data_IF_231842488434
#
_entry.id   IF_231842488434
#
_cell.length_a   1.000
_cell.length_b   1.000
_cell.length_c   1.000
_cell.angle_alpha   90.00
_cell.angle_beta   90.00
_cell.angle_gamma   90.00
#
_symmetry.space_group_name_H-M   'P 1'
#
loop_
_entity.id
_entity.type
_entity.pdbx_description
1 polymer ?
#
# COMPACT_ATOMS: atom_id res chain seq x y z
N UNK A 1 -21.58 23.70 -14.71
CA UNK A 1 -20.38 22.77 -14.85
C UNK A 1 -19.68 22.76 -13.59
N UNK A 2 -19.98 21.58 -13.00
CA UNK A 2 -19.23 21.41 -11.76
C UNK A 2 -17.20 21.74 -12.14
N UNK A 3 -16.51 22.19 -11.23
CA UNK A 3 -15.40 22.88 -11.72
C UNK A 3 -14.07 21.27 -10.98
N UNK A 4 -14.02 21.05 -11.97
CA UNK A 4 -12.89 20.37 -12.18
C UNK A 4 -11.74 20.32 -11.11
N UNK A 5 -11.11 19.69 -10.72
CA UNK A 5 -11.28 18.23 -10.04
C UNK A 5 -12.75 18.76 -8.93
N UNK A 6 -13.33 17.63 -8.99
CA UNK A 6 -14.72 17.65 -8.03
C UNK A 6 -14.24 17.57 -6.64
N UNK A 7 -14.11 18.42 -5.72
CA UNK A 7 -12.92 18.32 -4.59
C UNK A 7 -14.65 18.17 -2.85
N UNK A 8 -15.93 17.86 -3.68
CA UNK A 8 -16.81 17.21 -2.64
C UNK A 8 -17.35 15.97 -2.86
N UNK A 9 -17.80 15.50 -2.30
CA UNK A 9 -18.41 14.07 -2.59
C UNK A 9 -19.99 13.95 -3.20
N UNK A 10 -19.74 12.64 -3.76
CA UNK A 10 -21.10 12.53 -4.80
C UNK A 10 -22.76 12.23 -3.81
N UNK A 11 -23.88 13.11 -4.19
CA UNK A 11 -24.87 12.76 -3.32
C UNK A 11 -25.58 10.83 -2.77
N UNK A 12 -24.76 10.52 -4.24
CA UNK A 12 -25.20 9.04 -3.94
C UNK A 12 -24.39 8.14 -2.89
N UNK A 13 -23.73 9.27 -2.33
CA UNK A 13 -22.48 8.22 -1.16
C UNK A 13 -23.51 8.81 0.52
N UNK A 14 -24.01 9.81 0.66
CA UNK A 14 -24.64 10.44 2.00
C UNK A 14 -25.25 9.34 2.75
N UNK A 15 -25.77 7.97 2.41
CA UNK A 15 -26.88 7.17 3.10
C UNK A 15 -25.10 6.32 3.82
N UNK A 16 -24.04 6.12 3.14
CA UNK A 16 -23.20 5.48 3.83
C UNK A 16 -22.45 5.69 5.19
N UNK A 17 -22.09 4.86 5.94
CA UNK A 17 -21.43 5.29 7.21
C UNK A 17 -20.30 5.99 7.45
N UNK A 18 -20.33 6.97 8.09
CA UNK A 18 -19.03 8.22 7.80
C UNK A 18 -18.14 7.25 7.45
N UNK A 19 -17.77 6.37 8.47
CA UNK A 19 -15.86 5.39 8.34
C UNK A 19 -15.75 5.49 6.67
N UNK A 20 -16.75 5.03 6.07
CA UNK A 20 -16.79 4.96 4.70
C UNK A 20 -16.54 5.97 3.56
N UNK A 21 -17.48 7.41 4.24
CA UNK A 21 -17.36 8.60 3.75
C UNK A 21 -16.11 9.62 3.68
N UNK A 22 -15.44 9.09 4.74
CA UNK A 22 -13.58 9.43 5.26
C UNK A 22 -12.73 8.59 4.24
N UNK A 23 -13.25 7.87 3.98
CA UNK A 23 -12.01 7.03 2.63
C UNK A 23 -12.31 7.80 1.08
N UNK A 24 -13.65 8.28 1.08
CA UNK A 24 -13.83 8.63 -0.48
C UNK A 24 -13.23 10.17 -0.95
N UNK A 25 -13.16 10.67 -1.86
CA UNK A 25 -12.68 11.88 -2.55
C UNK A 25 -11.09 12.23 -2.19
N UNK A 26 -10.60 13.44 -2.03
CA UNK A 26 -9.02 13.83 -2.49
C UNK A 26 -8.78 14.23 -0.26
N UNK A 27 -9.54 13.33 0.26
CA UNK A 27 -8.84 14.33 1.66
C UNK A 27 -8.23 12.52 2.09
N UNK A 28 -6.99 12.95 3.01
CA UNK A 28 -6.77 11.58 3.85
C UNK A 28 -7.39 11.02 4.63
N UNK A 29 -7.61 9.27 4.93
CA UNK A 29 -8.68 8.53 5.60
C UNK A 29 -7.64 8.95 6.58
N UNK A 30 -8.74 9.32 7.63
CA UNK A 30 -8.67 9.59 9.17
C UNK A 30 -9.73 8.72 9.72
N UNK A 31 -9.54 7.71 10.60
CA UNK A 31 -10.89 7.03 11.13
C UNK A 31 -10.61 6.84 12.41
N UNK A 32 -11.03 7.20 13.51
CA UNK A 32 -10.66 7.11 14.85
C UNK A 32 -11.59 5.92 15.36
N UNK A 33 -12.51 5.30 14.71
CA UNK A 33 -13.49 4.36 15.01
C UNK A 33 -12.68 2.80 14.28
N UNK A 34 -12.39 3.08 13.50
CA UNK A 34 -11.34 1.67 12.66
C UNK A 34 -9.78 1.96 13.58
N UNK A 35 -9.41 2.68 14.14
CA UNK A 35 -8.00 3.11 14.84
C UNK A 35 -7.17 3.41 13.60
N UNK A 36 -7.54 4.17 12.65
CA UNK A 36 -6.64 4.27 11.14
C UNK A 36 -6.38 5.74 11.09
N UNK A 37 -5.27 6.27 11.70
CA UNK A 37 -5.66 7.58 12.29
C UNK A 37 -3.97 7.77 12.33
N UNK A 38 -3.08 7.25 11.35
CA UNK A 38 -1.52 7.44 11.18
C UNK A 38 -1.57 9.06 10.19
N UNK A 39 -1.01 9.86 10.20
CA UNK A 39 -0.62 11.36 9.95
C UNK A 39 0.57 10.75 8.42
N UNK A 40 0.24 10.55 7.31
CA UNK A 40 1.46 10.12 6.47
C UNK A 40 1.58 11.69 5.90
N UNK A 41 1.34 12.66 6.19
CA UNK A 41 1.99 13.88 6.02
C UNK A 41 2.76 14.42 6.91
N UNK A 42 2.55 14.50 8.55
CA UNK A 42 3.42 14.55 9.36
C UNK A 42 4.06 13.01 9.98
N UNK A 43 5.26 12.52 9.58
CA UNK A 43 5.83 11.20 10.41
C UNK A 43 6.30 11.60 11.68
N UNK A 44 6.11 11.00 12.25
CA UNK A 44 6.83 11.08 13.48
C UNK A 44 8.28 10.81 13.34
N UNK A 45 8.69 11.21 14.50
CA UNK A 45 10.11 11.11 14.71
C UNK A 45 10.69 9.38 14.55
N UNK A 46 10.28 8.88 15.46
CA UNK A 46 10.34 7.20 15.12
C UNK A 46 8.71 6.93 14.95
N UNK A 47 9.14 5.12 14.29
CA UNK A 47 8.45 4.35 13.30
C UNK A 47 7.21 4.26 15.12
N UNK A 48 6.32 3.81 14.54
CA UNK A 48 5.36 3.54 15.36
C UNK A 48 5.62 1.99 15.90
N UNK A 49 4.80 1.70 17.27
CA UNK A 49 4.99 0.07 17.42
C UNK A 49 4.41 -0.78 16.45
N UNK A 50 5.08 -1.38 15.97
CA UNK A 50 4.56 -2.71 14.77
C UNK A 50 4.43 -4.31 15.30
N UNK A 51 4.75 -4.32 16.29
CA UNK A 51 4.76 -5.50 16.99
C UNK A 51 3.77 -6.67 17.12
N UNK A 52 2.46 -6.11 16.70
CA UNK A 52 1.24 -6.84 16.76
C UNK A 52 0.86 -6.47 15.00
N UNK A 53 1.91 -6.33 14.28
CA UNK A 53 1.40 -6.35 12.90
C UNK A 53 1.95 -7.53 12.23
N UNK A 54 1.33 -8.39 11.20
CA UNK A 54 1.56 -9.31 10.55
C UNK A 54 1.85 -9.04 8.75
N UNK A 55 1.84 -7.83 8.42
CA UNK A 55 2.36 -7.37 7.21
C UNK A 55 3.69 -7.39 6.91
N UNK A 56 4.27 -7.78 6.25
CA UNK A 56 5.62 -8.22 4.96
C UNK A 56 6.67 -6.68 5.22
N UNK A 57 5.71 -5.41 4.85
CA UNK A 57 6.12 -4.39 5.65
C UNK A 57 6.92 -4.13 6.65
N UNK A 58 5.47 -4.63 7.78
CA UNK A 58 6.03 -4.02 9.15
C UNK A 58 6.99 -4.92 9.89
N UNK A 59 6.98 -6.44 9.15
CA UNK A 59 7.70 -7.44 10.04
C UNK A 59 9.34 -7.02 9.27
N UNK A 60 9.53 -6.45 8.21
CA UNK A 60 11.05 -5.57 7.56
C UNK A 60 11.33 -4.74 9.04
N UNK A 61 10.26 -3.99 8.77
CA UNK A 61 10.88 -2.28 9.36
C UNK A 61 10.97 -2.78 11.00
N UNK A 62 10.36 -4.10 11.42
CA UNK A 62 10.74 -3.64 12.78
C UNK A 62 12.00 -4.85 13.13
N UNK A 63 12.50 -5.93 11.95
CA UNK A 63 13.76 -6.46 11.76
C UNK A 63 14.59 -5.19 11.33
N UNK A 64 14.37 -4.26 10.82
CA UNK A 64 15.37 -3.15 10.26
C UNK A 64 14.65 -2.30 10.28
N UNK A 65 14.48 -1.61 11.70
CA UNK A 65 14.21 -0.46 12.20
C UNK A 65 14.66 0.91 11.77
N UNK A 66 16.23 1.04 11.07
CA UNK A 66 16.88 1.91 10.59
C UNK A 66 16.35 2.52 9.92
N UNK A 67 15.43 1.63 8.24
CA UNK A 67 15.05 1.78 7.24
C UNK A 67 14.35 2.99 7.50
N UNK A 68 13.58 3.15 8.82
CA UNK A 68 12.58 4.33 8.98
C UNK A 68 13.22 5.94 8.27
N UNK A 69 14.03 5.83 9.70
CA UNK A 69 14.94 6.79 9.42
C UNK A 69 15.91 7.30 8.39
N UNK A 70 16.54 6.37 7.42
CA UNK A 70 17.12 6.77 6.17
C UNK A 70 15.98 6.82 5.32
N UNK A 71 14.58 6.44 5.12
CA UNK A 71 13.46 6.43 4.34
C UNK A 71 12.62 7.98 4.55
N UNK A 72 12.31 7.93 6.05
CA UNK A 72 11.19 9.38 6.08
C UNK A 72 11.09 10.93 5.60
N UNK A 73 12.75 10.82 5.78
CA UNK A 73 13.08 12.32 4.58
C UNK A 73 12.64 12.40 2.83
N UNK A 74 12.76 11.10 2.58
CA UNK A 74 12.30 11.10 1.34
C UNK A 74 10.88 11.23 0.50
N UNK A 75 11.00 12.11 -0.97
CA UNK A 75 9.43 12.28 -1.39
C UNK A 75 10.05 12.25 -3.30
N UNK A 76 8.94 11.56 -3.44
CA UNK A 76 8.88 11.49 -5.38
C UNK A 76 8.65 13.10 -5.86
N UNK A 77 9.12 13.03 -7.04
CA UNK A 77 8.73 14.25 -8.27
C UNK A 77 7.59 14.88 -8.00
N UNK A 78 6.32 14.01 -7.20
CA UNK A 78 5.25 14.37 -7.45
C UNK A 78 4.63 14.02 -5.81
N UNK A 79 5.47 14.05 -5.04
CA UNK A 79 5.32 14.51 -3.62
C UNK A 79 4.90 13.43 -2.58
N UNK A 80 4.88 12.31 -3.01
CA UNK A 80 5.07 11.19 -2.46
C UNK A 80 5.99 10.76 -1.57
N UNK A 81 5.52 10.64 -0.09
CA UNK A 81 6.31 10.42 0.66
C UNK A 81 6.42 9.06 1.67
N UNK A 82 7.41 8.69 2.49
CA UNK A 82 7.46 7.37 2.49
C UNK A 82 6.05 6.99 3.78
N UNK A 83 5.06 7.72 4.17
CA UNK A 83 4.11 7.85 4.78
C UNK A 83 3.13 7.47 3.93
N UNK A 84 2.59 8.14 3.28
CA UNK A 84 1.99 7.60 2.09
C UNK A 84 1.86 6.16 1.59
N UNK A 85 3.09 6.05 1.27
CA UNK A 85 3.66 4.34 0.98
C UNK A 85 2.95 3.08 2.38
N UNK A 86 3.69 3.83 3.46
CA UNK A 86 3.74 2.51 4.68
C UNK A 86 2.37 2.60 5.42
N UNK A 87 1.07 3.89 5.18
CA UNK A 87 -0.25 4.10 5.84
C UNK A 87 -1.12 2.74 6.31
N UNK A 88 -1.17 2.00 4.39
CA UNK A 88 -2.14 0.97 5.16
C UNK A 88 -1.42 -0.17 5.99
N UNK A 89 -0.09 -0.53 6.24
CA UNK A 89 0.24 -1.13 6.64
C UNK A 89 0.35 -0.58 8.07
N UNK A 90 0.45 0.45 8.51
CA UNK A 90 0.66 1.02 9.90
C UNK A 90 -0.83 0.99 10.60
N UNK A 91 -1.64 1.76 9.85
CA UNK A 91 -3.05 1.30 10.57
C UNK A 91 -3.60 0.32 10.18
N UNK A 92 -3.39 -0.81 9.56
CA UNK A 92 -4.18 -2.25 9.09
C UNK A 92 -2.51 -2.92 10.11
N UNK A 93 -3.37 -3.91 11.67
CA UNK A 93 -2.50 -4.86 11.96
C UNK A 93 -2.28 -5.98 11.11
N UNK A 94 -3.67 -6.39 10.30
CA UNK A 94 -3.03 -7.76 9.74
C UNK A 94 -4.51 -7.80 8.88
N UNK A 95 -4.88 -8.67 8.36
CA UNK A 95 -5.82 -9.63 7.67
C UNK A 95 -6.12 -10.87 7.96
N UNK A 96 -8.07 -10.78 8.13
CA UNK A 96 -8.19 -12.50 9.13
C UNK A 96 -7.53 -13.75 8.08
N UNK A 97 -7.67 -13.16 6.90
CA UNK A 97 -7.25 -14.82 5.78
C UNK A 97 -6.21 -14.82 5.08
N UNK A 98 -5.20 -13.66 5.25
CA UNK A 98 -3.77 -13.40 3.71
C UNK A 98 -2.82 -12.25 4.65
N UNK A 99 -1.92 -13.07 4.39
CA UNK A 99 -0.67 -11.86 4.86
C UNK A 99 -0.53 -10.80 3.81
N UNK A 100 -0.49 -9.88 4.42
CA UNK A 100 -0.51 -8.52 3.31
C UNK A 100 0.50 -7.82 3.51
N UNK A 101 1.13 -7.19 2.08
CA UNK A 101 2.30 -6.57 1.83
C UNK A 101 2.15 -5.14 3.02
N UNK A 102 1.02 -4.49 2.95
CA UNK A 102 1.28 -3.80 3.99
C UNK A 102 2.03 -2.19 3.38
N UNK A 103 2.34 -2.20 2.18
CA UNK A 103 3.27 -1.42 1.56
C UNK A 103 2.51 -0.63 -0.18
N UNK A 104 2.35 0.00 -0.26
CA UNK A 104 1.78 0.98 -1.69
C UNK A 104 2.62 1.54 -2.33
N UNK A 105 2.93 1.67 -3.67
CA UNK A 105 3.44 2.91 -4.43
C UNK A 105 2.76 3.89 -4.81
N UNK A 106 2.87 5.03 -4.53
CA UNK A 106 1.67 6.41 -4.90
C UNK A 106 2.22 6.36 -6.58
N UNK A 107 2.92 6.38 -7.03
CA UNK A 107 3.59 6.55 -8.21
C UNK A 107 5.15 5.57 -8.55
N UNK A 108 5.29 5.65 -10.04
CA UNK A 108 6.34 5.01 -10.43
C UNK A 108 7.49 5.02 -9.85
N UNK A 109 7.87 6.44 -9.42
CA UNK A 109 9.14 6.60 -8.89
C UNK A 109 9.54 6.57 -6.88
N UNK A 110 8.35 5.91 -6.54
CA UNK A 110 8.03 5.48 -5.15
C UNK A 110 9.02 4.16 -5.23
N UNK A 111 8.76 3.09 -6.36
CA UNK A 111 10.22 2.11 -6.53
C UNK A 111 11.39 2.33 -6.48
N UNK A 112 11.75 3.56 -6.83
CA UNK A 112 13.21 3.78 -7.25
C UNK A 112 13.59 4.95 -5.79
N UNK A 113 12.61 5.52 -4.87
CA UNK A 113 12.93 6.61 -4.16
C UNK A 113 13.34 5.55 -2.70
N UNK A 114 12.22 4.67 -2.76
CA UNK A 114 11.93 3.93 -1.58
C UNK A 114 12.96 2.18 -1.77
N UNK A 115 13.04 2.32 -2.53
CA UNK A 115 13.45 0.22 -3.03
C UNK A 115 14.50 -0.18 -2.03
N UNK A 116 14.92 0.38 -1.36
CA UNK A 116 15.38 -0.24 0.04
C UNK A 116 14.40 -0.89 0.88
N UNK A 117 13.35 -0.29 1.07
CA UNK A 117 11.87 -0.77 1.25
C UNK A 117 11.09 -1.58 0.37
N UNK A 118 11.21 -1.18 -0.71
CA UNK A 118 10.48 -2.26 -1.56
C UNK A 118 10.83 -3.13 -2.42
N UNK A 119 12.14 -3.68 -2.60
CA UNK A 119 13.11 -4.46 -2.88
C UNK A 119 12.54 -6.02 -2.02
N UNK A 120 13.30 -5.77 -0.51
CA UNK A 120 13.36 -6.80 -0.19
C UNK A 120 11.81 -7.24 0.42
N UNK A 121 10.98 -6.54 0.04
CA UNK A 121 9.16 -6.80 0.53
C UNK A 121 8.86 -7.42 -0.71
N UNK A 122 9.32 -6.91 -1.88
CA UNK A 122 9.13 -7.66 -3.31
C UNK A 122 9.14 -8.85 -2.98
N UNK A 123 10.64 -8.98 -3.09
CA UNK A 123 11.27 -10.48 -3.10
C UNK A 123 10.66 -11.60 -2.16
N UNK A 124 10.02 -11.24 -0.95
CA UNK A 124 9.40 -11.99 0.19
C UNK A 124 7.89 -12.24 -0.06
N UNK A 125 7.41 -11.40 -1.12
CA UNK A 125 6.06 -11.65 -1.01
C UNK A 125 6.16 -12.53 -2.48
N UNK A 126 6.66 -12.13 -3.64
CA UNK A 126 6.87 -13.10 -4.53
C UNK A 126 8.15 -14.55 -4.72
N UNK A 127 8.05 -14.75 -3.34
CA UNK A 127 8.62 -16.26 -3.34
C UNK A 127 10.53 -16.19 -3.93
N UNK A 128 10.86 -15.11 -3.80
CA UNK A 128 12.38 -14.92 -4.16
C UNK A 128 12.74 -14.59 -5.26
N UNK A 129 12.24 -13.75 -5.91
CA UNK A 129 12.24 -12.93 -6.87
C UNK A 129 13.48 -11.56 -6.36
N UNK A 130 14.33 -11.27 -6.62
CA UNK A 130 15.00 -10.70 -6.54
C UNK A 130 15.13 -9.38 -7.27
N UNK A 131 15.83 -8.10 -6.76
CA UNK A 131 15.97 -6.81 -6.98
C UNK A 131 16.40 -6.50 -8.79
N UNK A 132 17.56 -7.90 -8.96
CA UNK A 132 17.82 -7.53 -10.14
C UNK A 132 17.19 -8.36 -11.16
N UNK A 133 16.47 -9.34 -10.83
CA UNK A 133 15.56 -10.56 -11.69
C UNK A 133 14.23 -10.05 -12.72
N UNK A 134 14.33 -9.91 -13.86
CA UNK A 134 13.50 -8.82 -15.26
C UNK A 134 12.60 -10.19 -15.08
N UNK A 135 11.12 -9.53 -15.41
CA UNK A 135 10.31 -10.23 -15.20
C UNK A 135 9.73 -10.11 -16.98
N UNK A 136 9.57 -11.32 -17.30
CA UNK A 136 9.09 -11.90 -19.07
C UNK A 136 7.55 -11.37 -18.94
N UNK A 137 6.98 -10.70 -19.63
CA UNK A 137 5.73 -10.85 -20.13
C UNK A 137 4.90 -11.44 -21.44
N UNK A 138 4.53 -11.92 -21.03
CA UNK A 138 3.76 -12.98 -22.89
C UNK A 138 2.14 -12.80 -22.48
N UNK A 139 1.69 -12.36 -23.66
CA UNK A 139 -0.05 -12.26 -23.57
C UNK A 139 -0.81 -12.92 -24.64
N UNK A 140 0.30 -13.79 -25.36
CA UNK A 140 -0.09 -15.01 -26.16
C UNK A 140 -1.01 -15.53 -26.12
N UNK A 141 -2.19 -15.43 -25.86
CA UNK A 141 -3.36 -16.83 -25.64
C UNK A 141 -3.45 -17.78 -26.00
N UNK A 142 -2.87 -18.16 -27.19
CA UNK A 142 -2.67 -19.47 -27.87
C UNK A 142 -1.63 -20.14 -26.95
N UNK A 143 -0.98 -19.99 -25.97
CA UNK A 143 -0.08 -20.57 -25.19
C UNK A 143 -0.75 -21.39 -24.30
N UNK A 144 -2.23 -20.87 -23.82
CA UNK A 144 -3.17 -21.29 -23.01
C UNK A 144 -3.50 -22.47 -22.95
N UNK A 145 -3.67 -23.10 -22.41
CA UNK A 145 -4.39 -24.64 -21.96
C UNK A 145 -5.69 -24.36 -22.59
N UNK A 146 -7.16 -25.09 -23.46
CA UNK A 146 -8.44 -24.89 -23.91
C UNK A 146 -8.68 -26.70 -22.99
N UNK A 147 -8.47 -27.15 -22.11
CA UNK A 147 -8.91 -28.15 -21.61
C UNK A 147 -9.69 -27.40 -20.26
N UNK A 148 -11.04 -27.70 -20.01
CA UNK A 148 -12.09 -27.33 -19.52
C UNK A 148 -11.56 -28.33 -18.09
N UNK A 149 -11.92 -27.22 -17.39
CA UNK A 149 -11.69 -27.52 -15.87
C UNK A 149 -12.11 -28.58 -14.66
N UNK A 150 -13.75 -27.94 -14.99
CA UNK A 150 -15.03 -28.80 -14.82
C UNK A 150 -15.91 -28.66 -15.77
N UNK A 151 -16.04 -29.61 -16.80
CA UNK A 151 -16.66 -30.07 -18.03
C UNK A 151 -18.20 -29.86 -17.18
N UNK A 152 -18.79 -30.02 -16.10
CA UNK A 152 -20.22 -30.39 -15.47
C UNK A 152 -20.51 -29.43 -15.08
N UNK A 153 -19.72 -28.49 -14.50
CA UNK A 153 -20.33 -27.19 -14.00
C UNK A 153 -20.42 -27.05 -12.20
#
# INVERSE_FOLDING_TARGET
MASYPPSGLAPTVDHLPEWIKLGLGDKEYMCDEKKATFDADNLPEKLPDLSKHSSYMAELMCEKPELYDQLKGKTTKNGVNLGKCIKTGVDNPGHPSIKTVGLVAGDEESYEVFKDLFDPVIDRRHGGFPADATHTTDLDFTKVSDTPIDPSG
#
